data_IF_872739303594
#
_entry.id   IF_872739303594
#
_cell.length_a   1.000
_cell.length_b   1.000
_cell.length_c   1.000
_cell.angle_alpha   90.00
_cell.angle_beta   90.00
_cell.angle_gamma   90.00
#
_symmetry.space_group_name_H-M   'P 1'
#
loop_
_entity.id
_entity.type
_entity.pdbx_description
1 polymer ?
#
# COMPACT_ATOMS: atom_id res chain seq x y z
N UNK A 1 -1.28 -20.88 -19.22
CA UNK A 1 -1.09 -20.51 -20.58
C UNK A 1 -0.62 -19.24 -20.68
N UNK A 2 -0.90 -18.10 -19.47
CA UNK A 2 -0.85 -16.81 -19.31
C UNK A 2 0.85 -16.55 -19.26
N UNK A 3 1.47 -17.38 -18.36
CA UNK A 3 3.35 -17.68 -18.70
C UNK A 3 3.49 -17.36 -19.90
N UNK A 4 3.44 -18.22 -20.92
CA UNK A 4 4.28 -18.50 -22.04
C UNK A 4 4.35 -16.96 -23.10
N UNK A 5 4.04 -15.94 -22.52
CA UNK A 5 4.08 -15.00 -24.11
C UNK A 5 4.42 -13.85 -22.65
N UNK A 6 4.91 -13.68 -21.67
CA UNK A 6 5.40 -12.82 -20.63
C UNK A 6 6.82 -12.22 -21.36
N UNK A 7 6.53 -11.04 -22.63
CA UNK A 7 7.51 -10.37 -22.87
C UNK A 7 8.62 -9.80 -21.89
N UNK A 8 9.41 -10.09 -21.22
CA UNK A 8 10.63 -9.78 -20.29
C UNK A 8 10.98 -7.57 -20.39
N UNK A 9 11.22 -8.38 -21.75
CA UNK A 9 11.52 -6.47 -22.47
C UNK A 9 10.61 -5.87 -22.44
N UNK A 10 9.05 -6.22 -22.02
CA UNK A 10 7.72 -4.78 -21.65
C UNK A 10 7.85 -5.08 -20.41
N UNK A 11 8.34 -5.64 -19.55
CA UNK A 11 8.15 -5.38 -17.93
C UNK A 11 9.06 -4.18 -17.80
N UNK A 12 10.53 -4.62 -18.38
CA UNK A 12 11.63 -3.52 -17.87
C UNK A 12 11.56 -1.90 -18.59
N UNK A 13 11.14 -2.39 -19.81
CA UNK A 13 10.57 -0.42 -20.79
C UNK A 13 9.81 0.00 -20.21
N UNK A 14 8.82 -0.85 -19.40
CA UNK A 14 7.90 0.35 -18.84
C UNK A 14 7.87 1.60 -18.58
N UNK A 15 6.74 2.67 -18.48
CA UNK A 15 7.70 4.17 -17.58
C UNK A 15 7.41 3.63 -16.40
N UNK A 16 6.06 2.74 -15.82
CA UNK A 16 5.90 2.31 -14.37
C UNK A 16 7.32 1.35 -13.71
N UNK A 17 7.98 0.69 -14.42
CA UNK A 17 9.14 -0.21 -13.88
C UNK A 17 10.27 1.40 -13.46
N UNK A 18 10.37 2.32 -14.15
CA UNK A 18 10.89 3.80 -14.01
C UNK A 18 10.92 4.01 -12.75
N UNK A 19 9.56 4.57 -13.25
CA UNK A 19 9.02 5.75 -11.65
C UNK A 19 8.72 4.63 -10.53
N UNK A 20 8.59 3.60 -10.16
CA UNK A 20 8.63 2.58 -9.78
C UNK A 20 9.54 2.70 -8.76
N UNK A 21 11.22 2.81 -9.20
CA UNK A 21 12.73 2.94 -9.18
C UNK A 21 13.09 3.96 -8.08
N UNK A 22 12.46 5.64 -9.11
CA UNK A 22 12.37 6.47 -8.42
C UNK A 22 11.99 6.85 -7.64
N UNK A 23 10.32 6.59 -7.52
CA UNK A 23 9.97 6.51 -6.22
C UNK A 23 10.65 5.81 -4.68
N UNK A 24 10.97 4.83 -5.23
CA UNK A 24 11.53 3.64 -4.43
C UNK A 24 12.43 4.41 -3.60
N UNK A 25 13.71 4.75 -4.36
CA UNK A 25 14.93 5.39 -4.09
C UNK A 25 14.68 6.82 -3.41
N UNK A 26 13.81 7.69 -3.96
CA UNK A 26 13.50 8.76 -3.06
C UNK A 26 13.06 8.90 -1.99
N UNK A 27 12.10 7.63 -1.28
CA UNK A 27 11.24 7.61 -0.36
C UNK A 27 12.40 6.66 0.63
N UNK A 28 12.88 6.43 0.32
CA UNK A 28 14.24 5.51 1.27
C UNK A 28 15.12 6.85 1.42
N UNK A 29 15.80 7.75 0.47
CA UNK A 29 16.84 8.57 0.71
C UNK A 29 15.92 9.60 2.04
N UNK A 30 14.83 9.77 1.86
CA UNK A 30 13.67 10.57 2.53
C UNK A 30 13.70 10.46 3.95
N UNK A 31 13.31 8.60 4.10
CA UNK A 31 13.56 8.11 5.13
C UNK A 31 15.21 8.35 5.95
N UNK A 32 15.67 7.93 5.24
CA UNK A 32 17.21 8.24 5.49
C UNK A 32 17.58 9.84 6.16
N UNK A 33 17.26 10.21 5.53
CA UNK A 33 17.21 12.06 6.24
C UNK A 33 16.24 12.03 7.14
N UNK A 34 14.62 11.70 7.49
CA UNK A 34 13.86 11.63 8.30
C UNK A 34 14.51 11.33 9.49
N UNK A 35 15.47 9.87 9.36
CA UNK A 35 15.97 9.48 10.92
C UNK A 35 17.27 10.26 11.48
N UNK A 36 17.67 11.25 10.88
CA UNK A 36 18.34 12.58 11.21
C UNK A 36 17.50 13.85 11.81
N UNK A 37 16.65 13.73 11.28
CA UNK A 37 15.86 15.34 11.72
C UNK A 37 13.83 15.17 11.85
N UNK A 38 13.52 14.92 13.10
CA UNK A 38 12.27 14.26 13.19
C UNK A 38 10.93 16.05 12.44
N UNK A 39 11.28 17.09 12.65
CA UNK A 39 10.81 17.83 11.60
C UNK A 39 10.53 17.60 10.41
N UNK A 40 11.69 17.38 9.70
CA UNK A 40 11.61 17.01 8.46
C UNK A 40 10.52 15.74 7.66
N UNK A 41 10.47 14.80 9.17
CA UNK A 41 9.88 13.40 8.98
C UNK A 41 8.57 13.64 8.71
N UNK A 42 7.81 14.70 9.61
CA UNK A 42 6.76 15.12 9.78
C UNK A 42 5.93 16.02 8.62
N UNK A 43 7.02 16.94 7.94
CA UNK A 43 6.67 17.65 6.73
C UNK A 43 6.70 16.42 5.56
N UNK A 44 8.11 15.50 5.18
CA UNK A 44 8.14 14.59 4.29
C UNK A 44 6.53 13.96 4.11
N UNK A 45 6.44 13.39 5.36
CA UNK A 45 5.07 12.41 5.68
C UNK A 45 3.67 13.12 4.87
N UNK A 46 3.41 14.33 5.62
CA UNK A 46 2.03 15.39 4.97
C UNK A 46 2.61 15.17 3.47
N UNK A 47 3.41 15.49 2.86
CA UNK A 47 4.03 15.75 1.92
C UNK A 47 3.11 14.80 0.88
N UNK A 48 3.92 13.28 1.13
CA UNK A 48 3.40 12.17 0.53
C UNK A 48 2.07 11.75 0.79
N UNK A 49 1.19 12.06 1.62
CA UNK A 49 -0.13 11.69 2.27
C UNK A 49 -1.24 12.80 0.80
N UNK A 50 -0.41 13.56 1.24
CA UNK A 50 -1.42 14.71 -0.04
C UNK A 50 -1.12 14.75 -1.45
N UNK A 51 -0.08 14.23 -1.75
CA UNK A 51 0.12 13.89 -2.95
C UNK A 51 -0.70 12.76 -3.68
N UNK A 52 -0.41 11.55 -2.92
CA UNK A 52 -1.10 10.26 -3.01
C UNK A 52 -2.50 10.39 -2.79
N UNK A 53 -3.08 11.19 -2.04
CA UNK A 53 -4.61 11.36 -2.00
C UNK A 53 -5.06 12.09 -3.55
N UNK A 54 -4.31 13.37 -3.68
CA UNK A 54 -4.33 13.52 -5.14
C UNK A 54 -4.44 12.56 -6.35
N UNK A 55 -3.48 11.81 -6.43
CA UNK A 55 -2.93 10.70 -7.49
C UNK A 55 -4.33 9.83 -7.37
N UNK A 56 -4.43 8.95 -6.36
CA UNK A 56 -5.84 7.86 -5.93
C UNK A 56 -7.24 8.84 -6.17
N UNK A 57 -7.17 10.24 -5.75
CA UNK A 57 -8.26 10.41 -6.56
C UNK A 57 -8.66 10.77 -7.82
N UNK A 58 -8.21 11.18 -8.82
CA UNK A 58 -7.87 10.96 -9.98
C UNK A 58 -8.01 9.63 -10.65
N UNK A 59 -6.80 8.88 -10.44
CA UNK A 59 -6.66 7.57 -10.65
C UNK A 59 -6.98 6.66 -9.41
N UNK A 60 -7.78 5.84 -9.39
CA UNK A 60 -7.65 5.13 -8.26
C UNK A 60 -6.89 3.36 -8.04
N UNK A 61 -6.70 3.61 -9.71
CA UNK A 61 -5.92 2.53 -9.61
C UNK A 61 -4.08 2.89 -10.08
N UNK A 62 -3.73 3.83 -10.69
CA UNK A 62 -2.31 4.63 -9.86
C UNK A 62 -2.17 4.51 -8.49
N UNK A 63 -2.85 5.07 -7.73
CA UNK A 63 -3.04 5.07 -5.90
C UNK A 63 -2.97 3.28 -5.70
N UNK A 64 -3.69 2.53 -6.08
CA UNK A 64 -3.68 0.92 -5.76
C UNK A 64 -1.80 0.48 -6.00
N UNK A 65 -1.68 1.13 -7.07
CA UNK A 65 -0.01 0.70 -7.82
C UNK A 65 0.66 1.22 -6.79
N UNK A 66 0.51 2.50 -6.25
CA UNK A 66 1.89 3.13 -5.17
C UNK A 66 1.61 2.19 -4.40
N UNK A 67 0.46 2.07 -3.74
CA UNK A 67 0.26 0.83 -2.42
C UNK A 67 1.36 -0.26 -2.38
N UNK A 68 0.97 -0.98 -4.06
CA UNK A 68 1.98 -2.07 -3.46
C UNK A 68 3.52 -1.95 -3.65
N UNK A 69 3.89 -0.58 -4.00
CA UNK A 69 5.07 -0.31 -3.93
C UNK A 69 5.30 -0.11 -2.64
N UNK A 70 4.79 0.57 -1.77
CA UNK A 70 4.89 1.00 -0.44
C UNK A 70 5.01 -0.18 0.52
N UNK A 71 4.29 -1.23 -0.26
CA UNK A 71 3.97 -2.55 0.65
C UNK A 71 5.06 -3.69 0.68
N UNK A 72 5.86 -3.37 -0.51
CA UNK A 72 7.29 -4.28 -0.58
C UNK A 72 8.52 -3.41 -0.05
N UNK A 73 8.14 -2.14 -0.22
CA UNK A 73 9.63 -1.33 0.25
C UNK A 73 9.53 -0.63 1.75
N UNK A 74 8.58 -1.02 1.91
CA UNK A 74 7.98 -0.33 3.57
C UNK A 74 8.31 -1.30 4.58
N UNK A 75 8.63 -2.41 4.32
CA UNK A 75 8.42 -4.03 4.99
C UNK A 75 8.12 -3.82 6.59
N UNK A 76 8.57 -3.48 7.81
CA UNK A 76 7.78 -2.89 8.90
C UNK A 76 6.89 -1.74 8.77
N UNK A 77 6.93 -0.89 7.78
CA UNK A 77 5.67 0.27 7.78
C UNK A 77 6.44 1.05 8.60
N UNK A 78 7.52 1.40 8.97
CA UNK A 78 7.69 2.37 9.72
C UNK A 78 8.93 3.63 8.71
N UNK A 79 8.96 3.64 7.29
CA UNK A 79 9.42 4.60 6.68
C UNK A 79 9.60 5.88 6.87
N UNK A 80 8.46 6.21 7.20
CA UNK A 80 7.83 7.68 7.25
C UNK A 80 6.34 7.62 7.91
N UNK A 81 6.32 8.27 9.65
CA UNK A 81 5.53 7.85 10.25
C UNK A 81 4.89 9.86 10.71
N UNK A 82 3.84 9.73 11.45
CA UNK A 82 3.83 11.04 12.13
C UNK A 82 3.02 10.74 13.58
N UNK A 83 4.09 10.85 14.72
CA UNK A 83 3.59 10.63 15.86
C UNK A 83 2.69 11.94 16.61
N UNK A 84 1.61 11.58 17.61
CA UNK A 84 1.14 12.70 17.72
C UNK A 84 0.25 11.79 19.27
N UNK A 85 0.43 12.42 20.70
CA UNK A 85 0.64 11.76 21.84
C UNK A 85 0.64 10.51 21.87
N UNK A 86 1.50 9.85 22.16
CA UNK A 86 2.57 8.26 21.59
C UNK A 86 1.23 7.38 20.52
N UNK A 87 0.73 7.98 19.77
CA UNK A 87 0.06 7.47 18.41
C UNK A 87 0.89 7.35 17.27
N UNK A 88 1.27 6.44 16.83
CA UNK A 88 2.03 6.46 15.85
C UNK A 88 0.99 6.08 14.22
N UNK A 89 1.16 7.10 13.36
CA UNK A 89 0.79 6.68 12.14
C UNK A 89 1.38 6.30 11.34
N UNK A 90 1.51 5.42 10.87
CA UNK A 90 2.66 5.62 9.19
C UNK A 90 1.83 5.60 8.31
N UNK A 91 2.76 5.96 7.24
CA UNK A 91 2.37 6.14 5.71
C UNK A 91 1.38 5.20 5.10
N UNK A 92 1.54 4.07 5.29
CA UNK A 92 0.88 2.83 5.10
C UNK A 92 -0.42 2.80 5.43
N UNK A 93 -0.99 3.07 7.05
CA UNK A 93 -2.03 3.50 7.72
C UNK A 93 -2.59 4.75 6.62
N UNK A 94 -2.04 5.79 6.55
CA UNK A 94 -2.38 6.86 5.99
C UNK A 94 -3.12 6.54 4.23
N UNK A 95 -2.52 5.30 3.66
CA UNK A 95 -2.53 5.76 2.20
C UNK A 95 -3.55 4.30 2.15
N UNK A 96 -4.19 3.81 3.45
CA UNK A 96 -5.14 2.75 3.11
C UNK A 96 -6.28 3.33 3.64
N UNK A 97 -6.25 4.46 4.78
CA UNK A 97 -7.61 4.64 4.74
C UNK A 97 -8.17 5.73 3.89
N UNK A 98 -6.82 6.21 2.66
CA UNK A 98 -7.05 7.23 1.59
C UNK A 98 -7.74 6.26 0.95
N UNK A 99 -7.12 5.28 -0.04
CA UNK A 99 -7.43 4.18 -0.76
C UNK A 99 -8.49 3.25 -0.33
N UNK A 100 -9.06 3.15 0.84
CA UNK A 100 -10.43 2.60 1.32
C UNK A 100 -11.18 3.51 1.09
N UNK A 101 -11.12 4.88 1.67
CA UNK A 101 -11.98 5.99 1.55
C UNK A 101 -12.91 6.55 -0.28
N UNK A 102 -11.48 6.30 -0.49
CA UNK A 102 -11.74 6.81 -2.15
C UNK A 102 -12.95 5.74 -2.76
N UNK A 103 -12.18 4.62 -3.09
CA UNK A 103 -12.94 3.21 -3.11
C UNK A 103 -14.76 2.92 -2.78
N UNK A 104 -14.67 3.09 -1.45
CA UNK A 104 -15.66 3.40 -0.68
C UNK A 104 -16.83 4.16 -1.87
N UNK A 105 -16.27 5.43 -1.19
CA UNK A 105 -16.70 6.52 -1.96
C UNK A 105 -17.97 6.20 -3.53
N UNK A 106 -16.60 6.00 -3.67
CA UNK A 106 -16.59 5.54 -5.69
C UNK A 106 -17.91 4.57 -5.61
N UNK A 107 -17.83 3.61 -4.96
CA UNK A 107 -18.78 2.00 -4.91
C UNK A 107 -20.29 2.61 -3.94
N UNK A 108 -20.01 3.38 -3.65
CA UNK A 108 -21.33 3.94 -2.74
C UNK A 108 -22.05 4.82 -4.08
N UNK A 109 -21.27 5.91 -4.50
CA UNK A 109 -22.18 6.65 -5.72
C UNK A 109 -22.65 5.53 -6.63
N UNK A 110 -21.59 4.57 -7.04
CA UNK A 110 -22.10 3.57 -7.93
C UNK A 110 -23.65 2.86 -8.01
N UNK A 111 -23.89 2.31 -6.30
CA UNK A 111 -25.14 2.03 -6.34
C UNK A 111 -26.13 2.66 -6.04
N UNK A 112 -25.78 3.82 -5.86
CA UNK A 112 -26.82 4.80 -5.55
C UNK A 112 -27.35 5.15 -6.96
N UNK A 113 -26.46 5.22 -7.79
CA UNK A 113 -26.70 5.85 -9.25
C UNK A 113 -27.53 4.71 -10.09
N UNK A 114 -27.17 3.51 -9.81
CA UNK A 114 -27.39 2.78 -10.69
C UNK A 114 -29.04 2.29 -9.96
N UNK A 115 -29.14 2.24 -9.00
CA UNK A 115 -30.41 2.44 -8.43
C UNK A 115 -31.62 3.32 -8.62
N UNK A 116 -30.95 4.15 -8.71
CA UNK A 116 -32.22 5.63 -9.53
C UNK A 116 -32.59 5.96 -11.08
N UNK A 117 -31.90 5.07 -11.40
CA UNK A 117 -31.66 5.18 -13.20
C UNK A 117 -31.15 3.85 -13.84
N UNK A 118 -32.73 2.86 -13.66
CA UNK A 118 -33.16 2.03 -14.63
C UNK A 118 -31.78 1.19 -15.56
N UNK A 119 -30.72 0.88 -14.76
CA UNK A 119 -29.53 0.20 -15.61
C UNK A 119 -29.06 1.17 -16.77
N UNK A 120 -28.73 2.72 -16.30
CA UNK A 120 -27.67 3.23 -17.28
C UNK A 120 -26.80 4.30 -16.47
N UNK A 121 -25.82 3.52 -16.56
CA UNK A 121 -24.51 4.42 -15.32
C UNK A 121 -24.52 5.88 -16.33
N UNK A 122 -24.49 6.85 -15.41
CA UNK A 122 -24.20 7.79 -15.32
C UNK A 122 -22.65 8.08 -15.48
N UNK A 123 -21.75 7.80 -14.60
CA UNK A 123 -20.60 7.55 -14.62
C UNK A 123 -20.00 6.40 -15.38
N UNK A 124 -18.59 7.01 -16.06
CA UNK A 124 -18.29 6.33 -17.33
C UNK A 124 -17.51 5.72 -16.24
N UNK A 125 -17.17 4.81 -15.34
CA UNK A 125 -16.25 3.72 -14.36
C UNK A 125 -16.27 2.65 -15.22
N UNK A 126 -14.80 2.44 -15.82
CA UNK A 126 -14.57 1.23 -16.06
C UNK A 126 -14.34 -0.27 -14.81
N UNK A 127 -14.63 0.55 -13.50
CA UNK A 127 -14.31 -0.32 -12.39
C UNK A 127 -15.57 -1.63 -12.66
N UNK A 128 -15.00 -2.58 -12.30
CA UNK A 128 -16.13 -3.88 -12.35
C UNK A 128 -16.55 -4.09 -11.00
N UNK A 129 -17.26 -3.16 -10.60
CA UNK A 129 -17.38 -3.09 -8.67
C UNK A 129 -17.86 -4.13 -8.55
N UNK A 130 -17.73 -5.28 -7.36
CA UNK A 130 -18.27 -6.30 -6.85
C UNK A 130 -18.09 -7.60 -7.29
N UNK A 131 -16.84 -7.92 -8.34
CA UNK A 131 -16.10 -8.88 -9.03
C UNK A 131 -15.66 -9.39 -8.01
N UNK A 132 -15.39 -9.22 -6.73
CA UNK A 132 -14.73 -9.81 -6.49
C UNK A 132 -15.65 -10.75 -5.09
N UNK A 133 -17.24 -10.20 -4.72
CA UNK A 133 -17.63 -11.20 -4.35
C UNK A 133 -18.16 -12.01 -4.87
N UNK A 134 -18.23 -12.39 -6.36
CA UNK A 134 -18.16 -13.81 -7.32
C UNK A 134 -17.10 -14.88 -6.79
N UNK A 135 -16.51 -14.21 -6.35
CA UNK A 135 -15.31 -15.29 -6.55
C UNK A 135 -15.31 -15.95 -5.51
N UNK A 136 -14.71 -17.12 -5.58
CA UNK A 136 -14.66 -18.54 -4.54
C UNK A 136 -14.18 -18.11 -3.55
N UNK A 137 -12.92 -16.87 -3.72
CA UNK A 137 -12.03 -16.77 -2.04
C UNK A 137 -13.20 -15.96 -1.63
N UNK A 138 -14.28 -15.01 -1.67
CA UNK A 138 -14.63 -14.40 -0.93
C UNK A 138 -14.97 -14.97 0.25
N UNK A 139 -15.87 -15.91 0.47
CA UNK A 139 -16.64 -16.63 2.00
C UNK A 139 -15.44 -16.89 2.41
N UNK A 140 -13.88 -17.09 2.07
CA UNK A 140 -12.67 -17.18 3.02
C UNK A 140 -12.24 -16.21 3.65
N UNK A 141 -12.14 -15.21 2.79
CA UNK A 141 -12.14 -13.66 3.25
C UNK A 141 -13.06 -12.93 4.38
N UNK A 142 -14.05 -13.49 4.19
CA UNK A 142 -15.18 -13.11 4.84
C UNK A 142 -15.04 -13.42 6.35
N UNK A 143 -15.06 -14.64 6.30
CA UNK A 143 -14.44 -15.50 7.79
C UNK A 143 -13.04 -14.68 8.36
N UNK A 144 -11.99 -14.65 7.70
CA UNK A 144 -10.90 -14.26 7.92
C UNK A 144 -11.39 -12.99 9.23
N UNK A 145 -12.05 -11.70 7.99
CA UNK A 145 -12.41 -10.57 8.33
C UNK A 145 -13.29 -10.82 9.75
N UNK A 146 -14.09 -11.20 10.23
CA UNK A 146 -14.93 -12.01 11.19
C UNK A 146 -13.79 -12.17 12.03
N UNK A 147 -12.88 -13.29 12.20
CA UNK A 147 -12.41 -13.28 13.37
C UNK A 147 -10.92 -12.39 13.44
N UNK A 148 -10.54 -11.59 12.83
CA UNK A 148 -9.63 -10.55 12.82
C UNK A 148 -10.58 -9.99 14.24
N UNK A 149 -11.77 -9.60 13.50
CA UNK A 149 -12.87 -8.46 14.47
C UNK A 149 -13.12 -8.80 15.75
N UNK A 150 -13.12 -10.17 15.54
CA UNK A 150 -13.51 -10.95 17.11
C UNK A 150 -11.89 -11.20 18.12
N UNK A 151 -10.86 -11.33 17.62
CA UNK A 151 -9.52 -10.91 18.09
C UNK A 151 -9.61 -9.61 18.68
N UNK A 152 -9.77 -8.50 17.81
CA UNK A 152 -9.54 -7.26 18.42
C UNK A 152 -10.65 -6.87 19.60
N UNK A 153 -11.61 -7.14 19.33
CA UNK A 153 -12.56 -6.84 20.40
C UNK A 153 -12.30 -7.82 21.96
N UNK A 154 -11.78 -9.23 21.41
CA UNK A 154 -11.29 -10.16 22.78
C UNK A 154 -9.80 -9.26 23.40
N UNK A 155 -9.08 -8.72 22.18
CA UNK A 155 -8.53 -7.46 22.92
C UNK A 155 -8.34 -6.87 23.76
N UNK A 156 -9.22 -5.77 23.72
CA UNK A 156 -9.84 -5.10 24.37
C UNK A 156 -10.50 -5.13 25.68
N UNK A 157 -10.95 -6.27 25.27
CA UNK A 157 -12.29 -6.84 26.62
C UNK A 157 -10.99 -7.50 27.84
N UNK A 158 -10.22 -8.17 27.43
CA UNK A 158 -9.08 -8.11 27.99
C UNK A 158 -8.24 -7.48 28.82
N UNK A 159 -8.15 -6.30 28.47
CA UNK A 159 -7.51 -5.24 29.32
C UNK A 159 -6.73 -4.98 28.77
N UNK A 160 -6.79 -5.40 27.55
CA UNK A 160 -5.18 -4.58 26.55
C UNK A 160 -5.85 -3.09 26.16
N UNK A 161 -4.88 -2.10 25.67
CA UNK A 161 -4.80 -0.92 25.32
C UNK A 161 -5.57 -0.85 23.91
N UNK A 162 -6.00 0.25 23.58
CA UNK A 162 -6.72 0.37 22.48
C UNK A 162 -5.89 0.70 21.09
N UNK A 163 -4.65 1.18 21.64
CA UNK A 163 -3.83 1.63 20.64
C UNK A 163 -2.93 -0.06 20.42
N UNK A 164 -2.69 -1.13 21.59
CA UNK A 164 -1.97 -2.14 21.32
C UNK A 164 -2.92 -3.21 20.41
N UNK A 165 -3.96 -3.22 20.53
CA UNK A 165 -5.08 -4.10 19.97
C UNK A 165 -5.00 -3.74 18.57
N UNK A 166 -4.92 -2.35 18.23
CA UNK A 166 -5.11 -1.97 17.09
C UNK A 166 -3.40 -2.29 16.36
N UNK A 167 -2.50 -1.71 16.62
CA UNK A 167 -1.45 -2.24 15.97
C UNK A 167 -1.56 -3.90 15.85
N UNK A 168 -1.50 -4.92 16.43
CA UNK A 168 -1.69 -6.03 16.22
C UNK A 168 -2.29 -6.39 15.10
N UNK A 169 -3.79 -5.86 15.02
CA UNK A 169 -4.46 -5.79 14.23
C UNK A 169 -4.17 -5.65 12.59
N UNK A 170 -3.60 -4.51 12.60
CA UNK A 170 -3.30 -3.64 11.66
C UNK A 170 -2.17 -4.35 10.83
N UNK A 171 -1.63 -5.52 11.01
CA UNK A 171 -0.57 -6.21 10.39
C UNK A 171 -1.39 -7.00 9.49
N UNK A 172 -2.88 -7.20 9.64
CA UNK A 172 -3.87 -7.75 8.74
C UNK A 172 -4.94 -7.55 7.76
N UNK A 173 -4.98 -6.01 8.34
CA UNK A 173 -5.75 -5.01 7.78
C UNK A 173 -5.57 -4.79 6.79
N UNK A 174 -4.08 -5.05 5.88
CA UNK A 174 -3.84 -4.54 4.75
C UNK A 174 -3.95 -5.84 4.09
N UNK A 175 -4.45 -6.68 4.01
CA UNK A 175 -5.63 -7.94 3.36
C UNK A 175 -6.14 -7.62 2.99
N UNK A 176 -7.11 -5.80 3.53
CA UNK A 176 -8.47 -5.86 2.99
C UNK A 176 -8.13 -5.07 1.91
N UNK A 177 -6.98 -4.71 1.21
CA UNK A 177 -6.19 -3.96 -0.17
C UNK A 177 -7.06 -5.16 -1.28
N UNK A 178 -7.09 -6.17 -0.95
CA UNK A 178 -7.62 -7.64 -1.61
C UNK A 178 -8.81 -6.66 -2.35
N UNK A 179 -9.77 -6.50 -2.10
CA UNK A 179 -11.35 -5.93 -2.41
C UNK A 179 -10.90 -5.07 -3.61
N UNK A 180 -10.82 -3.46 -3.06
CA UNK A 180 -10.56 -2.59 -4.22
C UNK A 180 -9.41 -3.20 -5.50
N UNK A 181 -8.30 -4.01 -5.04
CA UNK A 181 -7.32 -4.62 -5.89
C UNK A 181 -7.72 -5.39 -7.11
N UNK A 182 -9.33 -6.25 -6.79
CA UNK A 182 -9.96 -7.45 -7.45
C UNK A 182 -10.49 -6.81 -8.59
N UNK A 183 -11.19 -5.59 -7.82
CA UNK A 183 -11.76 -4.15 -8.46
C UNK A 183 -11.30 -3.72 -9.90
N UNK A 184 -10.15 -3.44 -9.77
CA UNK A 184 -9.76 -2.36 -10.39
C UNK A 184 -8.73 -2.78 -11.11
N UNK A 185 -8.00 -4.23 -10.99
CA UNK A 185 -7.54 -5.37 -12.05
C UNK A 185 -7.45 -6.11 -12.87
N UNK A 186 -8.16 -6.14 -13.56
CA UNK A 186 -8.96 -7.22 -14.64
C UNK A 186 -8.45 -7.23 -16.19
N UNK A 187 -7.66 -6.33 -16.50
CA UNK A 187 -7.03 -6.69 -17.68
C UNK A 187 -5.47 -7.33 -17.75
N UNK A 188 -5.61 -7.85 -19.09
CA UNK A 188 -3.79 -8.57 -18.73
C UNK A 188 -2.84 -7.28 -19.26
N UNK A 189 -2.88 -6.21 -19.79
CA UNK A 189 -2.09 -5.53 -19.36
C UNK A 189 -1.78 -4.92 -17.92
N UNK A 190 -2.49 -4.98 -16.92
CA UNK A 190 -2.49 -4.71 -15.51
C UNK A 190 -1.20 -5.46 -14.87
N UNK A 191 -1.57 -6.70 -15.11
CA UNK A 191 -0.22 -8.03 -14.98
C UNK A 191 1.00 -7.26 -15.09
N UNK A 192 1.28 -6.75 -16.14
CA UNK A 192 2.45 -6.11 -16.65
C UNK A 192 2.92 -5.21 -15.70
N UNK A 193 1.64 -4.11 -15.69
CA UNK A 193 2.03 -3.02 -14.46
C UNK A 193 2.62 -4.13 -12.91
N UNK A 194 1.78 -4.44 -12.36
CA UNK A 194 1.97 -5.20 -10.95
C UNK A 194 3.14 -5.63 -10.95
N UNK A 195 3.73 -6.74 -12.43
CA UNK A 195 5.07 -7.14 -12.41
C UNK A 195 6.14 -6.34 -12.28
N UNK A 196 5.95 -5.54 -13.29
CA UNK A 196 6.77 -4.25 -13.22
C UNK A 196 7.08 -3.38 -12.31
N UNK A 197 6.04 -3.33 -11.01
CA UNK A 197 6.19 -2.51 -9.87
C UNK A 197 6.49 -3.91 -8.76
N UNK A 198 6.20 -4.93 -8.67
CA UNK A 198 6.76 -5.74 -7.70
C UNK A 198 8.25 -5.83 -8.44
N UNK A 199 8.89 -6.49 -9.62
CA UNK A 199 10.19 -6.37 -9.98
C UNK A 199 10.89 -5.27 -9.56
N UNK A 200 10.59 -4.07 -10.07
CA UNK A 200 11.10 -3.16 -9.47
C UNK A 200 11.66 -2.57 -8.24
N UNK A 201 10.17 -2.89 -7.04
CA UNK A 201 10.58 -2.39 -5.78
C UNK A 201 11.06 -3.39 -4.99
N UNK A 202 11.12 -4.73 -5.24
CA UNK A 202 11.70 -6.14 -5.01
C UNK A 202 13.29 -5.57 -5.87
N UNK A 203 13.41 -5.28 -6.37
CA UNK A 203 15.18 -5.31 -6.57
C UNK A 203 15.75 -3.45 -5.93
N UNK A 204 15.06 -2.99 -6.03
CA UNK A 204 15.54 -1.56 -4.81
C UNK A 204 15.43 -1.66 -3.04
N UNK A 205 14.67 -2.95 -2.86
CA UNK A 205 14.87 -3.15 -1.44
C UNK A 205 15.99 -4.64 -1.51
N UNK A 206 15.95 -5.13 -2.65
CA UNK A 206 17.12 -6.10 -2.49
C UNK A 206 18.76 -5.82 -2.57
N UNK A 207 18.45 -4.31 -3.02
CA UNK A 207 19.73 -3.85 -3.67
C UNK A 207 20.04 -2.94 -2.21
N UNK A 208 19.46 -2.12 -1.63
CA UNK A 208 19.39 -1.27 -0.33
C UNK A 208 19.81 -2.65 0.39
N UNK A 209 18.88 -3.36 0.94
CA UNK A 209 19.37 -4.68 2.17
C UNK A 209 21.45 -4.93 1.93
N UNK A 210 21.56 -5.47 0.46
CA UNK A 210 22.74 -6.00 0.32
C UNK A 210 23.90 -4.63 0.86
N UNK A 211 23.18 -3.25 0.31
CA UNK A 211 23.93 -2.19 0.90
C UNK A 211 24.37 -2.11 1.84
N UNK A 212 23.10 -1.87 2.93
CA UNK A 212 23.25 -1.98 4.34
C UNK A 212 24.04 -2.77 5.34
N UNK A 213 23.80 -4.65 4.47
CA UNK A 213 24.73 -5.47 5.05
C UNK A 213 26.37 -5.13 5.20
N UNK A 214 26.73 -4.64 3.23
CA UNK A 214 27.51 -4.58 3.50
C UNK A 214 28.51 -2.94 4.32
N UNK A 215 27.86 -1.82 4.18
CA UNK A 215 28.22 -1.39 5.10
C UNK A 215 28.55 -1.34 6.91
N UNK A 216 27.23 -2.28 7.51
CA UNK A 216 27.75 -3.05 8.72
C UNK A 216 28.73 -3.92 8.52
N UNK A 217 28.93 -4.34 7.55
CA UNK A 217 29.93 -5.32 7.61
C UNK A 217 31.78 -4.76 7.68
N UNK A 218 31.92 -3.74 6.62
CA UNK A 218 32.88 -2.84 6.43
C UNK A 218 33.20 -2.33 7.39
N UNK A 219 32.18 -1.08 7.62
CA UNK A 219 32.62 -0.18 8.29
C UNK A 219 32.93 -0.03 9.93
N UNK A 220 33.26 0.52 10.51
CA UNK A 220 34.25 0.62 11.56
C UNK A 220 33.20 0.46 12.74
N UNK A 221 32.76 -0.24 13.24
CA UNK A 221 31.48 0.03 14.35
C UNK A 221 31.80 1.55 15.05
N UNK A 222 32.65 2.49 15.37
CA UNK A 222 32.90 3.70 15.90
C UNK A 222 32.07 4.74 15.09
N UNK A 223 32.01 4.92 13.48
CA UNK A 223 31.06 5.40 13.06
C UNK A 223 29.67 5.29 12.28
N UNK A 224 29.55 3.94 13.25
CA UNK A 224 28.16 3.67 13.02
C UNK A 224 27.36 3.62 14.09
N UNK A 225 27.97 4.04 15.19
CA UNK A 225 27.38 4.30 16.67
C UNK A 225 26.42 5.28 17.00
N UNK A 226 26.50 6.05 15.62
CA UNK A 226 25.00 6.90 15.71
C UNK A 226 24.11 6.41 14.67
N UNK A 227 24.24 5.26 14.18
CA UNK A 227 22.86 4.56 13.55
C UNK A 227 22.57 3.30 14.35
N UNK A 228 22.84 3.07 15.41
CA UNK A 228 22.30 2.31 16.48
C UNK A 228 21.51 2.74 17.24
#
# INVERSE_FOLDING_TARGET
MILENLSIKKIFKSNYFTYTILFSVLTLIFSFISYFYQDFNNIAFFIYVILFAVISYKDLKSGMLIVLAELIIGSKGYILFFEYSGFQISLRIAFFVIIFSIWISKLLIYIINNKLKNGQPCLATTINYFSFRKSRFFKYYFIFFIILLFAFILGILNGNGFSDAFFDMNGFLFLLYLLPFYDLFNNEDDYYKILSIFIASTSVLMLFTLFSLWIFSHINPFYLSNLY
#
